data_IF_965480588765
#
_entry.id   IF_965480588765
#
_cell.length_a   1.000
_cell.length_b   1.000
_cell.length_c   1.000
_cell.angle_alpha   90.00
_cell.angle_beta   90.00
_cell.angle_gamma   90.00
#
_symmetry.space_group_name_H-M   'P 1'
#
loop_
_entity.id
_entity.type
_entity.pdbx_description
1 polymer ?
#
# COMPACT_ATOMS: atom_id res chain seq x y z
N UNK A 1 -14.41 -0.39 2.90
CA UNK A 1 -15.39 -0.63 1.27
C UNK A 1 -14.07 -0.83 0.25
N UNK A 2 -13.80 -1.55 0.05
CA UNK A 2 -12.38 -1.91 -1.23
C UNK A 2 -13.14 -1.44 -1.82
N UNK A 3 -12.11 -0.57 -2.80
CA UNK A 3 -12.72 0.28 -3.97
C UNK A 3 -12.82 -0.68 -4.81
N UNK A 4 -13.95 -0.15 -5.42
CA UNK A 4 -14.17 -0.78 -7.23
C UNK A 4 -13.19 -0.87 -8.25
N UNK A 5 -12.05 -1.70 -8.99
CA UNK A 5 -11.39 -1.10 -9.73
C UNK A 5 -12.15 -1.24 -11.03
N UNK A 6 -11.89 -0.16 -12.33
CA UNK A 6 -13.06 -0.91 -13.26
C UNK A 6 -12.48 -1.32 -14.25
N UNK A 7 -13.24 -2.25 -13.60
CA UNK A 7 -12.12 -3.54 -14.47
C UNK A 7 -13.26 -3.67 -15.91
N UNK A 8 -13.22 -3.76 -17.35
CA UNK A 8 -13.88 -4.00 -18.26
C UNK A 8 -15.09 -5.02 -18.04
N UNK A 9 -14.50 -6.58 -17.07
CA UNK A 9 -15.54 -7.00 -16.15
C UNK A 9 -16.12 -6.86 -15.47
N UNK A 10 -16.98 -6.60 -14.22
CA UNK A 10 -17.25 -6.71 -13.03
C UNK A 10 -16.78 -7.85 -12.35
N UNK A 11 -16.26 -8.23 -11.61
CA UNK A 11 -16.17 -9.85 -11.09
C UNK A 11 -17.05 -9.80 -9.66
N UNK A 12 -17.55 -11.09 -10.08
CA UNK A 12 -18.26 -11.33 -8.54
C UNK A 12 -17.45 -11.05 -7.03
N UNK A 13 -18.30 -11.04 -6.16
CA UNK A 13 -17.60 -10.69 -4.49
C UNK A 13 -17.28 -12.18 -3.83
N UNK A 14 -17.62 -13.25 -4.75
CA UNK A 14 -16.99 -14.62 -4.78
C UNK A 14 -15.84 -14.84 -5.58
N UNK A 15 -15.96 -14.22 -7.01
CA UNK A 15 -14.45 -14.55 -7.69
C UNK A 15 -13.26 -13.21 -7.09
N UNK A 16 -14.02 -12.36 -6.41
CA UNK A 16 -12.67 -11.59 -5.83
C UNK A 16 -12.07 -12.03 -4.59
N UNK A 17 -13.07 -12.88 -3.77
CA UNK A 17 -12.66 -13.74 -2.21
C UNK A 17 -11.67 -14.56 -2.94
N UNK A 18 -11.87 -15.27 -4.17
CA UNK A 18 -10.92 -16.65 -4.35
C UNK A 18 -9.84 -16.17 -4.87
N UNK A 19 -10.05 -15.42 -5.46
CA UNK A 19 -8.64 -14.35 -6.34
C UNK A 19 -7.82 -13.57 -5.04
N UNK A 20 -8.44 -13.03 -4.20
CA UNK A 20 -7.71 -12.58 -2.74
C UNK A 20 -6.90 -14.17 -2.36
N UNK A 21 -7.71 -14.73 -1.88
CA UNK A 21 -7.48 -15.77 -1.32
C UNK A 21 -5.78 -16.59 -1.82
N UNK A 22 -6.28 -16.93 -3.03
CA UNK A 22 -5.34 -17.64 -3.66
C UNK A 22 -4.48 -17.05 -4.64
N UNK A 23 -4.34 -15.90 -4.73
CA UNK A 23 -2.99 -14.79 -5.49
C UNK A 23 -2.56 -14.07 -3.98
N UNK A 24 -3.11 -13.54 -3.47
CA UNK A 24 -2.70 -12.49 -2.72
C UNK A 24 -1.96 -13.53 -1.08
N UNK A 25 -3.09 -14.15 -0.60
CA UNK A 25 -2.67 -14.31 0.72
C UNK A 25 -1.62 -16.09 0.35
N UNK A 26 -2.16 -16.37 -0.52
CA UNK A 26 -1.59 -17.79 -0.86
C UNK A 26 0.01 -17.57 -1.19
N UNK A 27 0.65 -16.77 -2.27
CA UNK A 27 1.53 -16.47 -2.49
C UNK A 27 2.27 -15.14 -2.15
N UNK A 28 1.53 -13.93 -1.23
CA UNK A 28 2.72 -13.25 -0.80
C UNK A 28 2.48 -13.12 0.88
N UNK A 29 3.38 -12.71 1.41
CA UNK A 29 3.38 -12.46 2.88
C UNK A 29 2.67 -11.23 3.00
N UNK A 30 1.62 -11.47 3.78
CA UNK A 30 0.75 -10.73 4.31
C UNK A 30 1.66 -10.03 5.50
N UNK A 31 1.97 -8.65 5.44
CA UNK A 31 2.03 -7.67 7.48
C UNK A 31 0.81 -7.33 7.70
N UNK A 32 0.99 -7.75 8.77
CA UNK A 32 -0.39 -7.10 9.60
C UNK A 32 0.11 -5.32 10.04
N UNK A 33 -0.71 -4.38 10.63
CA UNK A 33 -0.49 -3.20 10.91
C UNK A 33 -0.52 -3.16 12.07
N UNK A 34 0.38 -2.55 12.81
CA UNK A 34 0.29 -2.29 14.48
C UNK A 34 0.09 -0.60 14.21
N UNK A 35 -0.74 -0.66 15.86
CA UNK A 35 -1.00 0.54 16.38
C UNK A 35 0.09 1.86 15.49
N UNK A 36 1.46 1.48 16.03
CA UNK A 36 2.58 2.05 16.18
C UNK A 36 2.58 2.21 14.27
N UNK A 37 2.22 1.33 13.62
CA UNK A 37 2.71 1.75 12.35
C UNK A 37 1.88 3.19 11.57
N UNK A 38 0.30 3.20 12.05
CA UNK A 38 -0.42 3.84 12.07
C UNK A 38 0.24 5.38 12.65
N UNK A 39 0.21 5.30 13.72
CA UNK A 39 0.75 6.50 14.56
C UNK A 39 2.14 7.53 13.55
N UNK A 40 3.24 6.70 13.14
CA UNK A 40 3.87 6.69 12.47
C UNK A 40 3.70 7.49 11.62
N UNK A 41 2.83 6.61 10.17
CA UNK A 41 2.05 7.15 9.32
C UNK A 41 1.48 8.37 9.16
N UNK A 42 0.51 8.61 10.38
CA UNK A 42 0.16 10.20 10.52
C UNK A 42 0.75 11.18 10.72
N UNK A 43 1.99 10.90 11.80
CA UNK A 43 3.27 11.80 11.91
C UNK A 43 3.43 12.19 10.57
N UNK A 44 3.95 11.38 9.80
CA UNK A 44 4.45 11.17 8.39
C UNK A 44 3.77 12.30 7.20
N UNK A 45 2.35 12.23 7.21
CA UNK A 45 1.43 12.65 6.01
C UNK A 45 1.68 14.35 7.09
N UNK A 46 1.08 14.56 8.47
CA UNK A 46 1.04 15.45 9.12
C UNK A 46 2.13 16.57 8.77
N UNK A 47 3.49 15.88 9.25
CA UNK A 47 5.04 16.54 9.18
C UNK A 47 5.21 17.35 7.72
N UNK A 48 4.79 16.20 6.80
CA UNK A 48 4.44 16.87 5.04
C UNK A 48 3.33 18.15 4.67
N UNK A 49 2.29 18.14 5.42
CA UNK A 49 1.27 19.22 4.74
C UNK A 49 0.41 17.82 4.11
N UNK A 50 0.12 16.96 4.16
CA UNK A 50 -0.75 16.18 2.96
C UNK A 50 -1.66 15.71 3.90
N UNK A 51 -2.57 15.50 2.92
CA UNK A 51 -4.41 15.24 3.58
C UNK A 51 -4.71 14.47 2.74
N UNK A 52 -5.88 14.02 2.88
CA UNK A 52 -6.80 13.10 2.37
C UNK A 52 -6.18 11.60 2.44
N UNK A 53 -6.59 11.02 1.34
CA UNK A 53 -6.41 9.21 1.57
C UNK A 53 -4.69 9.20 1.35
N UNK A 54 -3.77 9.86 1.39
CA UNK A 54 -2.20 9.84 1.48
C UNK A 54 -1.75 9.20 3.17
N UNK A 55 -2.33 8.90 3.84
CA UNK A 55 -2.15 8.08 4.56
C UNK A 55 -2.09 6.38 4.50
N UNK A 56 -2.73 6.11 3.44
CA UNK A 56 -3.09 4.97 3.26
C UNK A 56 -1.90 4.53 2.55
N UNK A 57 -0.96 5.26 1.40
CA UNK A 57 0.36 5.14 0.53
C UNK A 57 1.31 5.50 1.83
N UNK A 58 1.24 6.59 2.39
CA UNK A 58 2.36 6.28 3.85
C UNK A 58 2.12 5.15 5.01
N UNK A 59 1.40 4.23 5.25
CA UNK A 59 1.40 2.98 5.91
C UNK A 59 2.20 2.01 5.07
N UNK A 60 1.66 2.07 3.91
CA UNK A 60 2.62 0.91 3.00
C UNK A 60 4.26 1.21 2.84
N UNK A 61 4.80 2.60 2.78
CA UNK A 61 5.95 3.18 2.88
C UNK A 61 6.60 2.76 4.65
N UNK A 62 5.71 2.79 5.29
CA UNK A 62 6.00 2.73 7.13
C UNK A 62 6.63 0.89 7.15
N UNK A 63 5.63 0.34 6.71
CA UNK A 63 5.82 -1.24 6.61
C UNK A 63 7.01 -1.80 5.60
N UNK A 64 7.33 -1.11 4.46
CA UNK A 64 8.18 -1.29 3.41
C UNK A 64 9.44 -0.86 4.07
N UNK A 65 9.57 0.24 5.02
CA UNK A 65 11.06 0.46 5.69
C UNK A 65 10.87 -0.72 6.66
N UNK A 66 9.94 -0.85 7.65
CA UNK A 66 10.30 -1.85 8.97
C UNK A 66 10.22 -2.88 8.20
N UNK A 67 9.96 -3.45 6.79
CA UNK A 67 10.11 -4.82 6.71
C UNK A 67 11.40 -5.17 6.21
N UNK A 68 12.29 -3.81 6.10
CA UNK A 68 13.60 -3.86 4.83
C UNK A 68 13.36 -4.05 3.24
N UNK A 69 12.41 -3.80 2.88
CA UNK A 69 12.04 -3.84 1.45
C UNK A 69 12.68 -2.95 0.47
N UNK A 70 13.71 -3.15 -0.20
CA UNK A 70 14.28 -2.73 -1.46
C UNK A 70 13.64 -1.96 -2.53
N UNK A 71 12.35 -2.36 -2.93
CA UNK A 71 11.57 -1.86 -3.65
C UNK A 71 10.12 -2.13 -3.38
N UNK A 72 9.45 -0.77 -3.61
CA UNK A 72 7.69 -0.79 -3.94
C UNK A 72 7.29 -0.85 -5.01
N UNK A 73 6.67 -1.41 -5.39
CA UNK A 73 5.53 -1.71 -6.47
C UNK A 73 4.60 -1.30 -6.39
N UNK A 74 4.61 0.29 -7.15
CA UNK A 74 3.11 1.09 -7.51
C UNK A 74 3.08 1.52 -8.77
N UNK A 75 1.58 1.59 -9.38
CA UNK A 75 1.30 2.39 -10.35
C UNK A 75 0.93 3.57 -10.18
N UNK A 76 1.08 3.82 -8.44
CA UNK A 76 0.80 5.42 -8.11
C UNK A 76 2.01 6.00 -7.75
N UNK A 77 2.85 5.93 -9.00
CA UNK A 77 4.02 6.31 -8.59
C UNK A 77 4.67 8.16 -7.48
N UNK A 78 3.59 8.91 -8.41
CA UNK A 78 3.64 10.33 -7.86
C UNK A 78 3.55 10.39 -6.55
N UNK A 79 2.75 9.62 -5.63
CA UNK A 79 2.36 9.83 -4.44
C UNK A 79 3.52 9.32 -3.49
N UNK A 80 3.95 7.85 -3.79
CA UNK A 80 5.00 6.91 -3.34
C UNK A 80 6.14 7.86 -3.36
N UNK A 81 6.70 8.44 -4.15
CA UNK A 81 7.82 9.20 -4.50
C UNK A 81 7.83 10.29 -3.80
N UNK A 82 6.57 10.69 -2.89
CA UNK A 82 6.61 11.83 -2.32
C UNK A 82 7.26 11.74 -0.99
N UNK A 83 6.98 10.64 -0.64
CA UNK A 83 6.64 9.45 0.83
C UNK A 83 7.99 8.91 1.03
N UNK A 84 8.27 8.09 0.12
CA UNK A 84 9.14 7.00 0.19
C UNK A 84 10.42 7.55 0.56
N UNK A 85 11.26 7.52 1.64
CA UNK A 85 12.92 7.76 2.18
C UNK A 85 13.89 7.18 1.34
N UNK A 86 14.84 7.53 0.47
CA UNK A 86 16.20 6.47 0.27
C UNK A 86 15.96 5.85 1.32
N UNK A 87 16.11 4.30 1.66
CA UNK A 87 16.59 3.68 -0.07
C UNK A 87 15.93 2.84 -0.78
N UNK A 88 14.75 2.88 -0.15
CA UNK A 88 13.57 2.02 -0.56
C UNK A 88 13.18 2.86 -2.55
N UNK A 89 13.18 1.91 -3.38
CA UNK A 89 13.32 2.02 -4.98
C UNK A 89 11.56 2.20 -5.38
N UNK A 90 10.92 3.16 -5.79
CA UNK A 90 9.46 3.06 -6.07
C UNK A 90 9.47 3.09 -7.42
N UNK A 91 8.86 1.63 -7.97
CA UNK A 91 8.98 0.74 -9.20
C UNK A 91 7.30 0.91 -9.83
N UNK A 92 7.27 0.93 -11.18
CA UNK A 92 6.00 0.13 -11.65
C UNK A 92 6.51 -1.17 -11.99
N UNK A 93 5.74 -2.02 -11.75
CA UNK A 93 5.52 -3.45 -11.81
C UNK A 93 5.19 -3.89 -13.48
#
# INVERSE_FOLDING_TARGET
MLTALPLARRITPEEARRLISESVAGRLTVRDLSKADYLEATDMVAQAGLISGVVYDALHVVVARKSQCERLLTYNLRHFRGLAPHPITVVTP
#
